data_IF_675748064842
#
_entry.id   IF_675748064842
#
_cell.length_a   1.000
_cell.length_b   1.000
_cell.length_c   1.000
_cell.angle_alpha   90.00
_cell.angle_beta   90.00
_cell.angle_gamma   90.00
#
_symmetry.space_group_name_H-M   'P 1'
#
loop_
_entity.id
_entity.type
_entity.pdbx_description
1 polymer ?
#
# COMPACT_ATOMS: atom_id res chain seq x y z
N UNK A 1 63.82 -16.76 43.37
CA UNK A 1 62.94 -17.40 43.48
C UNK A 1 61.41 -17.48 44.14
N UNK A 2 61.73 -16.44 44.98
CA UNK A 2 60.01 -15.77 45.48
C UNK A 2 59.85 -14.43 45.19
N UNK A 3 60.85 -13.50 44.97
CA UNK A 3 60.18 -12.62 43.94
C UNK A 3 59.80 -13.04 42.56
N UNK A 4 60.45 -14.09 41.78
CA UNK A 4 59.71 -14.34 40.32
C UNK A 4 58.28 -14.79 40.58
N UNK A 5 58.12 -15.78 41.24
CA UNK A 5 56.71 -16.00 41.94
C UNK A 5 55.44 -15.34 42.05
N UNK A 6 56.48 -13.67 43.10
CA UNK A 6 54.89 -12.69 43.69
C UNK A 6 55.04 -12.02 42.14
N UNK A 7 56.14 -11.42 40.86
CA UNK A 7 56.18 -11.01 39.77
C UNK A 7 54.80 -11.79 38.69
N UNK A 8 55.01 -13.22 38.34
CA UNK A 8 54.04 -14.17 37.59
C UNK A 8 52.38 -13.60 38.51
N UNK A 9 51.97 -13.99 39.63
CA UNK A 9 51.16 -13.92 39.75
C UNK A 9 50.26 -12.48 39.84
N UNK A 10 51.21 -11.56 40.07
CA UNK A 10 50.55 -10.00 39.60
C UNK A 10 50.50 -9.50 38.48
N UNK A 11 50.79 -10.34 36.99
CA UNK A 11 51.12 -10.72 35.98
C UNK A 11 49.92 -11.51 35.11
N UNK A 12 49.58 -12.34 36.26
CA UNK A 12 48.05 -13.47 35.91
C UNK A 12 47.02 -12.37 36.53
N UNK A 13 47.02 -11.94 37.14
CA UNK A 13 46.12 -10.99 38.16
C UNK A 13 45.48 -9.56 37.43
N UNK A 14 46.64 -9.22 36.54
CA UNK A 14 46.69 -7.87 35.89
C UNK A 14 45.81 -8.50 34.48
N UNK A 15 46.21 -9.70 33.91
CA UNK A 15 45.91 -9.99 32.81
C UNK A 15 43.81 -10.59 33.19
N UNK A 16 43.73 -11.32 34.09
CA UNK A 16 42.35 -11.47 34.06
C UNK A 16 41.66 -10.40 34.94
N UNK A 17 42.30 -9.10 35.23
CA UNK A 17 41.41 -7.62 35.20
C UNK A 17 41.56 -7.38 33.70
N UNK A 18 41.84 -7.43 32.91
CA UNK A 18 41.76 -7.33 31.36
C UNK A 18 40.81 -7.88 30.58
N UNK A 19 40.45 -9.10 31.18
CA UNK A 19 39.66 -9.92 30.68
C UNK A 19 38.30 -10.03 31.19
N UNK A 20 37.58 -8.73 32.35
CA UNK A 20 36.36 -8.62 32.63
C UNK A 20 35.64 -8.21 31.54
N UNK A 21 35.73 -8.64 30.22
CA UNK A 21 34.45 -8.29 29.21
C UNK A 21 33.11 -8.35 29.86
N UNK A 22 32.51 -7.02 29.53
CA UNK A 22 31.23 -6.86 29.93
C UNK A 22 30.63 -7.98 29.31
N UNK A 23 29.63 -8.54 30.28
CA UNK A 23 27.78 -9.15 29.85
C UNK A 23 27.33 -7.99 29.65
N UNK A 24 27.34 -7.04 28.69
CA UNK A 24 26.46 -6.40 28.17
C UNK A 24 25.12 -7.28 27.62
N UNK A 25 23.95 -7.10 27.68
CA UNK A 25 23.03 -7.68 27.21
C UNK A 25 22.71 -6.93 25.62
N UNK A 26 23.17 -8.27 24.89
CA UNK A 26 23.27 -8.12 23.52
C UNK A 26 21.53 -7.40 22.82
N UNK A 27 21.61 -6.34 22.54
CA UNK A 27 19.78 -5.54 22.19
C UNK A 27 19.53 -6.40 20.96
N UNK A 28 18.63 -6.45 20.76
CA UNK A 28 18.01 -7.03 20.31
C UNK A 28 16.64 -6.17 19.51
N UNK A 29 16.03 -6.35 17.93
CA UNK A 29 15.20 -5.83 17.19
C UNK A 29 14.46 -6.70 16.68
N UNK A 30 13.03 -6.69 16.83
CA UNK A 30 11.92 -7.60 16.46
C UNK A 30 10.92 -6.86 16.19
N UNK A 31 10.57 -7.26 14.23
CA UNK A 31 8.86 -6.37 14.45
C UNK A 31 8.25 -7.47 14.55
N UNK A 32 7.02 -7.61 14.64
CA UNK A 32 6.52 -8.23 15.96
C UNK A 32 5.18 -8.35 14.79
N UNK A 33 4.90 -7.06 14.34
CA UNK A 33 3.81 -7.08 13.11
C UNK A 33 4.16 -5.91 12.46
N UNK A 34 3.56 -6.12 11.19
CA UNK A 34 3.59 -5.39 9.84
C UNK A 34 2.54 -4.92 9.29
N UNK A 35 1.30 -3.71 9.20
CA UNK A 35 0.02 -4.19 8.80
C UNK A 35 -0.48 -2.85 7.67
N UNK A 36 -1.28 -3.23 6.56
CA UNK A 36 -1.43 -1.83 6.03
C UNK A 36 -3.24 -1.93 6.08
N UNK A 37 -4.08 -1.22 6.04
CA UNK A 37 -4.97 -0.64 6.49
C UNK A 37 -5.38 0.30 5.77
N UNK A 38 -6.75 0.35 4.63
CA UNK A 38 -6.86 -0.99 3.99
C UNK A 38 -5.98 -1.79 3.67
N UNK A 39 -5.83 -2.88 3.12
CA UNK A 39 -4.92 -3.41 2.70
C UNK A 39 -5.03 -4.07 0.99
N UNK A 40 -6.14 -3.52 0.30
CA UNK A 40 -6.64 -3.22 -0.82
C UNK A 40 -7.39 -2.04 -1.14
N UNK A 41 -6.72 -1.73 -1.96
CA UNK A 41 -7.72 -0.18 -2.51
C UNK A 41 -7.45 0.58 -3.88
N UNK A 42 -7.78 1.37 -4.32
CA UNK A 42 -7.74 1.80 -5.67
C UNK A 42 -6.59 2.15 -5.98
N UNK A 43 -6.29 2.88 -7.33
CA UNK A 43 -5.43 3.73 -7.89
C UNK A 43 -5.39 5.27 -7.07
N UNK A 44 -4.00 5.80 -7.02
CA UNK A 44 -4.19 7.07 -6.52
C UNK A 44 -4.52 7.14 -5.01
N UNK A 45 -5.49 5.74 -4.13
CA UNK A 45 -6.04 6.07 -3.14
C UNK A 45 -4.69 5.95 -1.81
N UNK A 46 -5.02 5.77 -0.82
CA UNK A 46 -4.26 5.75 0.46
C UNK A 46 -4.24 4.46 1.55
N UNK A 47 -3.46 3.83 1.77
CA UNK A 47 -3.00 2.93 2.88
C UNK A 47 -2.29 3.50 4.06
N UNK A 48 -2.58 3.21 5.35
CA UNK A 48 -2.14 3.53 6.34
C UNK A 48 -0.97 1.94 6.82
N UNK A 49 0.17 2.26 7.02
CA UNK A 49 0.82 1.11 7.04
C UNK A 49 1.66 1.45 8.32
N UNK A 50 1.09 0.25 9.58
CA UNK A 50 1.68 0.29 10.66
C UNK A 50 2.58 -0.92 10.84
N UNK A 51 3.56 -0.64 12.00
CA UNK A 51 4.80 -1.64 12.42
C UNK A 51 4.38 -1.94 13.82
N UNK A 52 4.73 -2.66 14.60
CA UNK A 52 5.33 -3.17 15.68
C UNK A 52 6.10 -3.79 15.73
N UNK A 53 6.85 -2.84 17.03
CA UNK A 53 8.39 -3.27 17.07
C UNK A 53 8.88 -3.66 18.68
N UNK A 54 9.47 -4.33 18.54
CA UNK A 54 10.02 -4.70 19.99
C UNK A 54 11.53 -4.64 19.78
N UNK A 55 12.31 -3.40 21.05
CA UNK A 55 13.13 -3.36 20.73
C UNK A 55 13.90 -3.23 22.87
N UNK A 56 14.87 -4.08 23.08
CA UNK A 56 15.38 -4.55 24.16
C UNK A 56 16.42 -3.32 24.57
N UNK A 57 17.10 -3.25 24.05
CA UNK A 57 18.45 -2.73 23.75
C UNK A 57 18.08 -0.75 24.40
N UNK A 58 19.32 -0.32 24.44
CA UNK A 58 19.66 1.14 25.54
C UNK A 58 19.48 2.37 24.04
N UNK A 59 18.45 3.05 23.48
CA UNK A 59 18.89 3.72 22.52
C UNK A 59 17.80 3.92 21.41
N UNK A 60 17.65 4.85 20.36
CA UNK A 60 16.53 4.77 19.58
C UNK A 60 16.87 4.43 18.60
N UNK A 61 15.34 3.95 17.86
CA UNK A 61 15.53 2.77 16.70
C UNK A 61 15.29 3.90 15.36
N UNK A 62 16.18 3.67 14.36
CA UNK A 62 15.49 4.05 12.81
C UNK A 62 14.80 3.25 11.99
N UNK A 63 13.67 3.77 11.49
CA UNK A 63 12.77 3.59 10.71
C UNK A 63 12.58 3.40 9.47
N UNK A 64 13.33 2.55 8.28
CA UNK A 64 13.56 3.00 6.73
C UNK A 64 12.30 2.12 6.03
N UNK A 65 12.15 2.81 5.44
CA UNK A 65 10.87 2.69 4.18
C UNK A 65 11.51 2.39 2.99
N UNK A 66 10.47 1.47 2.41
CA UNK A 66 10.65 1.30 0.87
C UNK A 66 9.41 0.78 0.24
N UNK A 67 9.22 1.20 -0.84
CA UNK A 67 8.57 0.75 -1.92
C UNK A 67 8.39 0.36 -3.43
N UNK A 68 7.96 -0.95 -4.17
CA UNK A 68 8.44 -0.90 -5.29
C UNK A 68 7.56 -0.23 -6.37
N UNK A 69 6.69 0.33 -5.77
CA UNK A 69 6.00 1.50 -6.34
C UNK A 69 4.95 2.43 -5.63
N UNK A 70 4.58 3.62 -6.22
CA UNK A 70 3.51 4.41 -5.32
C UNK A 70 4.72 5.71 -4.20
N UNK A 71 3.91 5.91 -3.14
CA UNK A 71 5.09 7.12 -2.58
C UNK A 71 4.23 7.24 -1.22
N UNK A 72 5.48 6.76 -0.61
CA UNK A 72 5.23 6.73 1.58
C UNK A 72 5.86 8.02 1.71
N UNK A 73 4.52 8.65 2.80
CA UNK A 73 4.99 9.52 3.26
C UNK A 73 4.92 9.97 5.12
N UNK A 74 5.66 10.17 5.68
CA UNK A 74 5.84 10.01 7.13
C UNK A 74 7.31 9.35 7.05
N UNK A 75 7.16 9.14 8.79
CA UNK A 75 8.29 7.98 9.30
C UNK A 75 8.05 7.53 10.22
N UNK A 76 9.15 6.77 10.88
CA UNK A 76 8.72 6.11 12.44
C UNK A 76 7.88 4.44 12.04
N UNK A 77 7.53 4.39 13.13
CA UNK A 77 6.17 2.49 13.44
C UNK A 77 5.14 2.97 12.42
N UNK A 78 4.94 4.22 12.04
CA UNK A 78 3.62 4.43 11.50
C UNK A 78 3.97 5.27 10.02
N UNK A 79 3.45 5.11 8.97
CA UNK A 79 3.52 5.76 7.30
C UNK A 79 2.46 5.92 6.60
N UNK A 80 1.79 6.66 5.91
CA UNK A 80 0.99 6.61 4.79
C UNK A 80 1.62 6.29 3.47
N UNK A 81 0.96 5.16 3.21
CA UNK A 81 1.64 4.93 1.43
C UNK A 81 0.31 5.19 0.50
N UNK A 82 0.54 5.67 -0.47
CA UNK A 82 -0.28 6.12 -2.04
C UNK A 82 0.25 5.34 -3.17
N UNK A 83 -0.71 4.91 -3.06
CA UNK A 83 -0.87 3.68 -4.41
C UNK A 83 -1.12 4.76 -5.62
N UNK A 84 -0.14 4.07 -6.81
CA UNK A 84 0.14 4.22 -8.06
C UNK A 84 -0.94 4.45 -8.58
N UNK A 85 -0.94 5.07 -9.83
CA UNK A 85 -2.01 4.74 -10.88
C UNK A 85 -1.93 3.44 -12.07
N UNK A 86 -1.76 2.24 -11.20
CA UNK A 86 -1.39 1.26 -12.01
C UNK A 86 -1.80 -0.08 -11.52
N UNK A 87 -3.02 -0.81 -11.35
CA UNK A 87 -3.36 -2.10 -10.67
C UNK A 87 -2.01 -3.16 -10.65
N UNK A 88 -2.47 -3.26 -9.34
CA UNK A 88 -1.07 -4.35 -9.03
C UNK A 88 -1.60 -4.94 -7.94
N UNK A 89 -0.46 -5.92 -7.36
CA UNK A 89 0.04 -6.07 -6.22
C UNK A 89 1.71 -5.17 -5.59
N UNK A 90 1.86 -4.47 -4.90
CA UNK A 90 3.13 -3.47 -4.47
C UNK A 90 3.44 -4.01 -3.06
N UNK A 91 4.37 -4.10 -2.89
CA UNK A 91 5.16 -4.74 -1.61
C UNK A 91 5.84 -3.32 -0.55
N UNK A 92 5.79 -3.68 0.37
CA UNK A 92 6.35 -1.90 1.07
C UNK A 92 6.80 -2.50 2.50
N UNK A 93 8.25 -2.13 2.17
CA UNK A 93 9.45 -3.00 2.71
C UNK A 93 10.05 -1.78 4.04
N UNK A 94 9.82 -2.58 5.32
CA UNK A 94 10.55 -1.51 6.72
C UNK A 94 11.87 -2.45 6.92
N UNK A 95 12.83 -1.56 7.23
CA UNK A 95 14.35 -1.82 7.79
C UNK A 95 13.71 -0.82 9.26
N UNK A 96 14.25 -1.50 10.01
CA UNK A 96 14.08 -1.01 11.55
C UNK A 96 15.89 -1.66 12.31
N UNK A 97 16.66 -0.25 12.44
CA UNK A 97 17.90 -0.63 12.91
C UNK A 97 18.29 0.24 14.51
N UNK A 98 19.05 0.25 15.32
CA UNK A 98 19.89 0.88 16.26
C UNK A 98 20.88 1.22 15.76
N UNK A 99 21.71 0.56 14.55
CA UNK A 99 22.88 0.83 14.29
C UNK A 99 23.66 -0.36 14.65
N UNK A 100 23.51 -1.23 14.97
CA UNK A 100 24.39 -2.17 15.36
C UNK A 100 23.74 -3.63 15.00
N UNK A 101 22.21 -3.64 15.18
CA UNK A 101 21.30 -4.89 14.75
C UNK A 101 20.48 -4.09 13.94
N UNK A 102 19.56 -5.15 12.95
CA UNK A 102 18.52 -4.76 12.60
C UNK A 102 17.80 -5.57 12.01
N UNK A 103 16.52 -5.30 11.81
CA UNK A 103 15.51 -6.10 11.07
C UNK A 103 14.48 -5.79 10.32
N UNK A 104 14.20 -6.97 9.32
CA UNK A 104 13.20 -6.30 8.18
C UNK A 104 11.56 -6.76 7.78
N UNK A 105 11.30 -6.85 7.83
CA UNK A 105 9.36 -6.96 7.27
C UNK A 105 8.87 -6.38 6.00
N UNK A 106 8.07 -7.14 5.33
CA UNK A 106 7.44 -6.56 4.21
C UNK A 106 6.08 -6.99 4.55
N UNK A 107 5.55 -5.82 3.85
CA UNK A 107 3.78 -6.31 3.70
C UNK A 107 3.11 -6.05 2.20
N UNK A 108 2.48 -6.80 2.07
CA UNK A 108 1.99 -6.34 0.08
C UNK A 108 0.30 -5.73 0.58
N UNK A 109 -0.01 -4.92 -0.68
CA UNK A 109 -1.19 -3.91 -0.40
C UNK A 109 -1.59 -4.58 -2.33
N UNK A 110 -2.85 -4.84 -2.23
CA UNK A 110 -3.61 -4.85 -3.45
C UNK A 110 -4.09 -3.89 -4.30
N UNK A 111 -3.78 -3.03 -5.28
CA UNK A 111 -4.37 -1.84 -5.68
C UNK A 111 -5.13 -2.39 -7.37
N UNK A 112 -6.60 -1.92 -7.06
CA UNK A 112 -6.91 -2.46 -8.37
C UNK A 112 -7.68 -0.74 -8.77
N UNK A 113 -7.73 -0.92 -10.33
CA UNK A 113 -8.24 0.32 -11.10
C UNK A 113 -9.81 0.83 -10.82
N UNK A 114 -9.83 1.87 -10.44
CA UNK A 114 -10.86 2.31 -10.08
C UNK A 114 -12.32 1.75 -11.79
N UNK A 115 -13.04 1.39 -12.23
CA UNK A 115 -13.82 0.78 -12.53
C UNK A 115 -14.25 2.32 -13.86
N UNK A 116 -13.51 2.43 -14.82
CA UNK A 116 -14.07 3.68 -15.82
C UNK A 116 -15.73 3.58 -16.24
N UNK A 117 -16.78 4.29 -15.15
CA UNK A 117 -18.03 4.06 -15.18
C UNK A 117 -18.37 5.09 -16.83
N UNK A 118 -18.31 3.76 -17.38
CA UNK A 118 -18.59 3.98 -18.69
C UNK A 118 -19.92 2.61 -19.27
N UNK A 119 -20.51 2.19 -17.43
CA UNK A 119 -21.09 1.27 -17.58
C UNK A 119 -22.92 2.14 -17.54
N UNK A 120 -23.35 2.56 -19.07
CA UNK A 120 -24.43 2.69 -19.11
C UNK A 120 -25.40 1.74 -18.90
N UNK A 121 -26.10 1.25 -17.83
CA UNK A 121 -26.45 -0.22 -18.24
C UNK A 121 -27.63 0.16 -18.87
N UNK A 122 -27.58 -1.07 -20.10
CA UNK A 122 -28.89 -1.04 -21.07
C UNK A 122 -29.44 -2.61 -19.75
N UNK A 123 -30.10 -1.89 -18.35
CA UNK A 123 -30.68 -3.06 -17.58
C UNK A 123 -32.24 -2.65 -18.15
N UNK A 124 -33.32 -3.46 -18.57
CA UNK A 124 -34.34 -3.61 -18.16
C UNK A 124 -34.91 -2.35 -16.83
N UNK A 125 -35.80 -1.17 -17.14
CA UNK A 125 -36.56 -0.88 -16.74
C UNK A 125 -35.85 0.70 -16.60
N UNK A 126 -34.65 1.00 -16.68
CA UNK A 126 -33.65 2.40 -16.57
C UNK A 126 -34.33 3.27 -17.60
N UNK A 127 -35.02 4.47 -17.09
CA UNK A 127 -35.28 5.48 -17.93
C UNK A 127 -33.93 6.80 -18.37
N UNK A 128 -34.02 6.68 -20.13
CA UNK A 128 -33.29 7.36 -20.23
C UNK A 128 -33.70 8.89 -21.04
N UNK A 129 -33.19 10.15 -20.64
CA UNK A 129 -33.30 11.19 -20.89
C UNK A 129 -32.32 11.18 -22.53
N UNK A 130 -32.91 11.20 -23.90
CA UNK A 130 -32.01 12.25 -24.61
C UNK A 130 -32.45 13.19 -24.81
N UNK A 131 -31.39 13.86 -25.65
CA UNK A 131 -31.65 15.24 -25.87
C UNK A 131 -31.20 15.14 -28.06
N UNK A 132 -32.45 14.76 -28.57
CA UNK A 132 -32.59 15.11 -29.90
C UNK A 132 -32.26 16.64 -30.37
N UNK A 133 -31.43 16.27 -30.85
CA UNK A 133 -30.64 17.67 -32.06
C UNK A 133 -30.96 17.59 -33.55
N UNK A 134 -32.26 18.06 -33.64
CA UNK A 134 -32.49 18.23 -35.23
C UNK A 134 -31.74 19.44 -36.03
N UNK A 135 -30.90 19.75 -36.94
CA UNK A 135 -30.68 20.98 -37.77
C UNK A 135 -31.41 20.46 -39.22
N UNK A 136 -32.29 20.75 -39.26
CA UNK A 136 -32.46 21.85 -41.04
C UNK A 136 -31.66 22.05 -42.06
N UNK A 137 -32.21 21.84 -43.21
CA UNK A 137 -30.80 22.66 -44.24
C UNK A 137 -30.98 23.56 -44.27
N UNK A 138 -31.93 24.69 -43.78
CA UNK A 138 -31.71 26.13 -43.17
C UNK A 138 -30.75 26.60 -41.65
N UNK A 139 -30.31 25.20 -40.96
CA UNK A 139 -29.65 25.65 -39.56
C UNK A 139 -30.45 26.00 -38.64
N UNK A 140 -31.58 25.84 -38.74
CA UNK A 140 -32.86 25.73 -37.17
C UNK A 140 -32.52 24.66 -36.62
N UNK A 141 -32.26 24.63 -35.62
CA UNK A 141 -32.31 24.25 -34.15
C UNK A 141 -33.24 23.88 -33.37
N UNK A 142 -33.81 23.23 -32.86
CA UNK A 142 -35.30 22.85 -32.22
C UNK A 142 -34.75 21.66 -31.27
N UNK A 143 -35.07 22.18 -29.59
CA UNK A 143 -34.39 20.69 -28.95
C UNK A 143 -36.04 20.15 -28.42
N UNK A 144 -35.75 18.69 -28.18
CA UNK A 144 -36.87 17.89 -28.12
C UNK A 144 -36.47 17.30 -26.95
N UNK A 145 -36.99 17.54 -25.62
CA UNK A 145 -36.37 16.66 -24.09
C UNK A 145 -37.57 15.75 -23.90
N UNK A 146 -37.84 14.54 -24.41
CA UNK A 146 -38.84 13.27 -23.96
C UNK A 146 -38.09 12.47 -23.05
N UNK A 147 -38.60 12.37 -21.87
CA UNK A 147 -38.22 10.60 -21.03
C UNK A 147 -38.76 9.76 -21.98
N UNK A 148 -37.90 8.85 -22.78
CA UNK A 148 -38.11 7.78 -23.60
C UNK A 148 -37.74 6.22 -23.07
N UNK A 149 -38.42 5.28 -22.61
CA UNK A 149 -38.12 4.32 -22.18
C UNK A 149 -37.78 3.05 -23.44
N UNK A 150 -36.63 2.37 -23.01
CA UNK A 150 -36.27 1.55 -23.67
C UNK A 150 -36.69 0.03 -23.27
N UNK A 151 -37.37 -0.56 -24.35
CA UNK A 151 -37.93 -1.64 -24.38
C UNK A 151 -37.10 -2.68 -25.57
N UNK A 152 -36.73 -3.43 -25.04
CA UNK A 152 -35.56 -4.18 -25.47
C UNK A 152 -35.72 -5.62 -25.36
N UNK A 153 -36.08 -6.65 -26.41
CA UNK A 153 -36.44 -7.63 -26.58
C UNK A 153 -35.17 -8.40 -27.12
N UNK A 154 -34.23 -9.65 -26.32
CA UNK A 154 -33.25 -10.18 -26.40
C UNK A 154 -33.59 -11.55 -27.18
N UNK A 155 -33.52 -11.17 -28.89
CA UNK A 155 -33.54 -12.54 -29.25
C UNK A 155 -32.13 -13.17 -29.18
N UNK A 156 -32.25 -14.43 -28.62
CA UNK A 156 -30.80 -15.42 -28.47
C UNK A 156 -30.09 -15.53 -29.27
N UNK A 157 -29.99 -15.18 -30.40
CA UNK A 157 -28.87 -15.28 -31.69
C UNK A 157 -28.50 -14.18 -32.36
N UNK A 158 -28.04 -13.31 -31.80
CA UNK A 158 -27.36 -11.90 -32.11
C UNK A 158 -26.51 -11.10 -31.20
N UNK A 159 -25.64 -10.63 -31.58
CA UNK A 159 -24.70 -9.97 -30.98
C UNK A 159 -24.91 -8.50 -31.51
N UNK A 160 -26.12 -8.38 -32.51
CA UNK A 160 -26.43 -7.09 -32.99
C UNK A 160 -28.06 -6.73 -31.84
N UNK A 161 -27.66 -5.60 -31.34
CA UNK A 161 -28.33 -4.55 -30.59
C UNK A 161 -28.83 -3.35 -31.88
N UNK A 162 -30.49 -4.13 -31.80
CA UNK A 162 -30.87 -2.92 -32.26
C UNK A 162 -32.03 -2.00 -31.70
N UNK A 163 -31.96 -0.69 -31.52
CA UNK A 163 -32.66 0.38 -30.30
C UNK A 163 -33.78 0.49 -31.35
N UNK A 164 -34.96 -0.14 -31.57
CA UNK A 164 -35.80 0.24 -32.20
C UNK A 164 -36.93 1.36 -31.72
N UNK A 165 -37.01 2.49 -32.08
CA UNK A 165 -37.28 3.94 -31.48
C UNK A 165 -38.93 3.07 -32.07
N UNK A 166 -39.84 2.83 -30.98
CA UNK A 166 -41.47 2.95 -31.83
C UNK A 166 -41.84 4.06 -31.74
N UNK A 167 -42.44 4.62 -32.34
CA UNK A 167 -43.38 5.99 -32.84
C UNK A 167 -44.81 5.68 -31.82
#
# INVERSE_FOLDING_TARGET
MRSLKILFIVFVALVSAFLITGCGKEASISITSLVANPNSIHTGEQSTITATVEYDGDGTVEYSWSCDGGEISGSGAEVTWTAPNSAGTYVINLTVSDGDVSDDASVQVAVDTIPQADYFPLAVGNSWTFEVHWSDTAGSTDTYTQPQFIDYTTERESLLWYIMFNE
#
